data_IF_667407765404
#
_entry.id   IF_667407765404
#
_cell.length_a   1.000
_cell.length_b   1.000
_cell.length_c   1.000
_cell.angle_alpha   90.00
_cell.angle_beta   90.00
_cell.angle_gamma   90.00
#
_symmetry.space_group_name_H-M   'P 1'
#
loop_
_entity.id
_entity.type
_entity.pdbx_description
1 polymer ?
#
# COMPACT_ATOMS: atom_id res chain seq x y z
N UNK A 1 -7.36 4.23 -15.74
CA UNK A 1 -5.91 3.81 -15.55
C UNK A 1 -5.28 4.49 -14.03
N UNK A 2 -4.66 3.91 -13.16
CA UNK A 2 -3.98 3.92 -11.71
C UNK A 2 -3.90 5.09 -11.87
N UNK A 3 -2.94 6.09 -12.51
CA UNK A 3 -2.70 7.62 -11.98
C UNK A 3 -3.46 8.62 -11.93
N UNK A 4 -4.68 8.73 -12.64
CA UNK A 4 -5.99 9.33 -12.54
C UNK A 4 -7.08 8.58 -11.09
N UNK A 5 -7.01 7.65 -10.69
CA UNK A 5 -7.55 7.26 -9.93
C UNK A 5 -7.19 7.26 -8.97
N UNK A 6 -6.47 7.01 -8.35
CA UNK A 6 -5.16 7.55 -7.34
C UNK A 6 -5.54 8.97 -6.95
N UNK A 7 -5.17 10.10 -7.84
CA UNK A 7 -5.49 11.29 -7.90
C UNK A 7 -6.68 11.94 -7.27
N UNK A 8 -7.72 11.32 -7.90
CA UNK A 8 -9.29 11.38 -7.89
C UNK A 8 -9.89 10.63 -6.26
N UNK A 9 -9.66 9.08 -5.92
CA UNK A 9 -9.90 8.78 -4.86
C UNK A 9 -8.83 8.79 -3.54
N UNK A 10 -7.88 8.88 -3.54
CA UNK A 10 -6.88 9.02 -2.25
C UNK A 10 -6.36 10.52 -2.61
N UNK A 11 -6.60 11.57 -3.35
CA UNK A 11 -6.21 13.18 -3.51
C UNK A 11 -4.82 13.08 -3.59
N UNK A 12 -3.83 12.00 -4.35
CA UNK A 12 -2.45 12.22 -4.89
C UNK A 12 -2.41 11.27 -5.66
N UNK A 13 -1.33 11.56 -6.81
CA UNK A 13 -0.26 10.42 -7.45
C UNK A 13 0.92 10.23 -6.57
N UNK A 14 0.98 8.76 -6.57
CA UNK A 14 1.85 8.20 -6.13
C UNK A 14 3.19 8.37 -6.69
N UNK A 15 4.73 8.60 -5.81
CA UNK A 15 5.39 8.57 -6.31
C UNK A 15 5.73 6.98 -6.99
N UNK A 16 6.81 7.08 -7.81
CA UNK A 16 6.60 5.84 -8.51
C UNK A 16 7.66 4.53 -8.32
N UNK A 17 7.09 3.56 -7.82
CA UNK A 17 7.19 2.51 -6.69
C UNK A 17 6.44 1.96 -5.40
N UNK A 18 6.42 1.11 -4.51
CA UNK A 18 6.37 0.35 -3.47
C UNK A 18 7.52 0.48 -2.72
N UNK A 19 7.10 0.97 -1.35
CA UNK A 19 7.89 0.44 -0.28
C UNK A 19 7.75 -0.94 0.38
N UNK A 20 8.42 -1.96 0.16
CA UNK A 20 7.98 -3.18 0.90
C UNK A 20 8.60 -3.47 2.36
N UNK A 21 7.90 -3.59 2.83
CA UNK A 21 8.21 -4.01 4.78
C UNK A 21 7.66 -5.42 4.82
N UNK A 22 8.87 -6.28 5.57
CA UNK A 22 8.48 -7.52 5.69
C UNK A 22 8.15 -7.73 7.43
N UNK A 23 7.07 -8.22 7.23
CA UNK A 23 6.27 -8.88 8.89
C UNK A 23 6.74 -9.40 9.51
N UNK A 24 7.59 -9.92 10.33
CA UNK A 24 8.61 -10.93 11.23
C UNK A 24 7.31 -11.63 11.74
N UNK A 25 6.22 -11.45 12.52
CA UNK A 25 5.84 -11.76 13.56
C UNK A 25 4.36 -12.22 12.45
N UNK A 26 4.23 -13.28 13.31
CA UNK A 26 2.90 -13.94 12.57
C UNK A 26 1.54 -13.41 12.82
N UNK A 27 0.97 -12.81 13.90
CA UNK A 27 0.11 -11.75 14.40
C UNK A 27 0.09 -10.80 13.16
N UNK A 28 0.89 -10.30 12.78
CA UNK A 28 0.90 -8.89 11.81
C UNK A 28 0.58 -9.75 10.63
N UNK A 29 1.05 -10.53 10.12
CA UNK A 29 1.27 -11.19 8.72
C UNK A 29 -0.86 -11.91 8.95
N UNK A 30 -1.21 -12.37 9.68
CA UNK A 30 -2.32 -12.75 10.39
C UNK A 30 -3.37 -11.17 10.16
N UNK A 31 -2.87 -10.34 10.39
CA UNK A 31 -4.07 -8.77 10.97
C UNK A 31 -3.93 -8.78 9.40
N UNK A 32 -3.18 -8.82 8.58
CA UNK A 32 -2.99 -7.99 7.14
C UNK A 32 -4.08 -8.50 6.50
N UNK A 33 -3.74 -9.97 6.05
CA UNK A 33 -5.17 -10.99 5.75
C UNK A 33 -6.70 -10.53 6.21
N UNK A 34 -6.83 -9.60 6.72
CA UNK A 34 -8.06 -9.44 7.67
C UNK A 34 -8.46 -8.43 6.34
N UNK A 35 -7.03 -7.74 5.90
CA UNK A 35 -7.60 -6.14 5.11
C UNK A 35 -8.07 -6.93 3.02
N UNK A 36 -7.98 -8.16 2.85
CA UNK A 36 -8.60 -8.80 1.90
C UNK A 36 -9.73 -8.55 1.91
N UNK A 37 -10.47 -8.69 3.23
CA UNK A 37 -11.65 -8.41 2.83
C UNK A 37 -12.31 -7.17 4.05
N UNK A 38 -11.58 -6.12 3.49
CA UNK A 38 -12.19 -5.39 4.37
C UNK A 38 -12.69 -4.16 3.43
N UNK A 39 -13.65 -3.62 3.47
CA UNK A 39 -13.53 -2.40 2.33
C UNK A 39 -12.62 -1.31 2.55
N UNK A 40 -11.73 -1.09 1.54
CA UNK A 40 -11.13 0.48 1.46
C UNK A 40 -11.65 1.18 0.34
N UNK A 41 -10.47 2.17 0.01
CA UNK A 41 -10.54 3.11 -0.89
C UNK A 41 -10.27 2.04 -2.25
N UNK A 42 -11.24 1.51 -3.11
CA UNK A 42 -11.29 0.63 -4.07
C UNK A 42 -10.38 1.73 -5.66
N UNK A 43 -10.09 0.74 -6.19
CA UNK A 43 -8.81 1.31 -7.31
C UNK A 43 -9.28 0.41 -8.32
N UNK A 44 -10.17 1.01 -9.70
CA UNK A 44 -10.66 -0.25 -10.12
C UNK A 44 -9.79 -0.70 -11.16
N UNK A 45 -9.80 -1.83 -11.40
CA UNK A 45 -9.29 -2.75 -12.39
C UNK A 45 -9.41 -1.94 -14.23
N UNK A 46 -8.61 -1.81 -15.26
CA UNK A 46 -9.02 -1.08 -16.42
C UNK A 46 -7.85 -2.00 -17.18
N UNK A 47 -8.12 -1.27 -18.90
CA UNK A 47 -7.34 -2.01 -19.73
C UNK A 47 -6.79 -0.77 -20.41
N UNK A 48 -5.81 -1.20 -21.56
CA UNK A 48 -4.92 -0.27 -22.20
C UNK A 48 -5.34 -0.13 -23.95
N UNK A 49 -6.03 -1.51 -23.97
CA UNK A 49 -6.35 -2.90 -25.31
C UNK A 49 -4.83 -3.36 -25.64
N UNK A 50 -3.81 -3.32 -24.91
CA UNK A 50 -2.58 -4.40 -25.06
C UNK A 50 -2.65 -5.15 -23.91
N UNK A 51 -3.47 -5.07 -22.33
CA UNK A 51 -2.92 -5.86 -21.35
C UNK A 51 -4.29 -5.01 -19.93
N UNK A 52 -4.64 -5.69 -19.44
CA UNK A 52 -5.38 -5.57 -18.53
C UNK A 52 -4.40 -5.50 -17.16
N UNK A 53 -4.86 -4.63 -16.05
CA UNK A 53 -4.20 -3.91 -15.05
C UNK A 53 -5.50 -4.23 -13.50
N UNK A 54 -4.85 -4.72 -12.65
CA UNK A 54 -5.95 -5.44 -11.53
C UNK A 54 -6.64 -4.39 -11.08
N UNK A 55 -7.27 -4.29 -9.95
CA UNK A 55 -8.13 -3.63 -9.28
C UNK A 55 -6.95 -3.45 -7.69
N UNK A 56 -6.98 -2.26 -7.15
CA UNK A 56 -6.28 -2.03 -6.11
C UNK A 56 -7.13 -1.72 -4.60
N UNK A 57 -6.83 -1.97 -3.50
CA UNK A 57 -7.64 -1.65 -2.40
C UNK A 57 -6.41 -0.72 -1.40
N UNK A 58 -7.08 0.02 -0.77
CA UNK A 58 -6.45 1.33 -0.18
C UNK A 58 -6.58 1.85 1.31
N UNK A 59 -6.01 1.42 1.75
CA UNK A 59 -6.11 1.85 3.30
C UNK A 59 -4.85 2.81 4.05
N UNK A 60 -5.83 3.93 4.58
CA UNK A 60 -4.97 5.28 4.84
C UNK A 60 -3.63 4.51 6.49
N UNK A 61 -2.44 4.82 6.05
CA UNK A 61 -1.35 4.48 6.81
C UNK A 61 -0.83 5.78 7.11
N UNK A 62 0.57 5.36 8.09
CA UNK A 62 1.32 6.17 8.60
C UNK A 62 2.61 5.50 9.00
N UNK A 63 3.76 5.53 8.34
CA UNK A 63 5.48 5.55 9.11
C UNK A 63 5.69 6.06 10.09
N UNK A 64 6.07 4.89 10.73
CA UNK A 64 6.74 5.98 12.07
C UNK A 64 6.48 7.24 12.66
N UNK A 65 4.98 7.41 12.48
CA UNK A 65 4.24 8.34 13.31
C UNK A 65 4.23 9.83 12.13
N UNK A 66 5.19 9.78 11.10
CA UNK A 66 5.47 10.73 10.60
C UNK A 66 5.18 11.37 9.11
N UNK A 67 5.25 9.79 8.17
CA UNK A 67 4.97 9.77 6.72
C UNK A 67 3.32 9.14 6.44
N UNK A 68 2.53 10.16 5.54
CA UNK A 68 1.46 9.63 5.31
C UNK A 68 1.14 8.78 4.34
N UNK A 69 0.80 7.63 4.16
CA UNK A 69 0.95 6.69 3.07
C UNK A 69 -0.51 5.71 3.28
N UNK A 70 -0.92 4.98 2.21
CA UNK A 70 -1.48 3.90 1.83
C UNK A 70 -1.06 2.67 2.09
N UNK A 71 -1.36 1.67 2.67
CA UNK A 71 -1.33 0.24 2.52
C UNK A 71 -2.31 -0.24 0.60
N UNK A 72 -1.18 -1.02 0.75
CA UNK A 72 -2.48 -1.40 -0.87
C UNK A 72 -2.36 -2.88 -0.91
N UNK A 73 -3.67 -3.20 -0.84
CA UNK A 73 -4.14 -4.79 -1.60
C UNK A 73 -4.45 -4.76 -2.98
N UNK A 74 -3.12 -5.68 -3.41
CA UNK A 74 -3.59 -5.93 -4.90
C UNK A 74 -4.47 -6.98 -5.46
N UNK A 75 -4.85 -6.82 -6.73
CA UNK A 75 -5.71 -7.90 -6.47
C UNK A 75 -5.33 -9.42 -6.84
N UNK A 76 -3.76 -8.81 -7.60
CA UNK A 76 -2.56 -9.97 -7.96
C UNK A 76 -1.42 -9.79 -7.10
N UNK A 77 -0.58 -10.67 -6.22
CA UNK A 77 0.88 -10.47 -5.91
C UNK A 77 1.85 -11.52 -6.31
N UNK A 78 2.75 -11.37 -6.14
CA UNK A 78 3.88 -12.41 -6.04
C UNK A 78 4.50 -12.54 -4.74
N UNK A 79 4.38 -12.00 -3.93
CA UNK A 79 5.11 -11.77 -2.46
C UNK A 79 3.69 -12.58 -1.48
N UNK A 80 4.56 -13.49 -1.06
CA UNK A 80 3.40 -14.00 0.06
C UNK A 80 3.14 -12.86 1.11
N UNK A 81 2.50 -13.37 2.57
CA UNK A 81 1.86 -12.58 3.73
C UNK A 81 2.88 -12.16 4.15
N UNK A 82 4.32 -12.04 4.08
CA UNK A 82 4.77 -11.51 4.87
C UNK A 82 5.54 -10.31 4.24
N UNK A 83 4.63 -9.91 3.29
CA UNK A 83 5.63 -8.50 2.85
C UNK A 83 4.41 -7.62 2.71
N UNK A 84 4.05 -6.73 3.20
CA UNK A 84 3.02 -5.20 2.80
C UNK A 84 4.04 -4.26 1.66
N UNK A 85 3.15 -3.65 1.09
CA UNK A 85 3.59 -2.90 -0.07
C UNK A 85 2.39 -2.12 0.60
N UNK A 86 3.71 -0.46 0.29
CA UNK A 86 3.07 1.13 0.70
C UNK A 86 3.23 2.02 -0.29
N UNK A 87 2.75 2.92 -0.22
CA UNK A 87 2.56 4.18 -1.47
C UNK A 87 2.72 5.13 -0.81
N UNK A 88 3.00 6.63 -1.31
CA UNK A 88 2.63 7.69 -1.01
C UNK A 88 2.79 8.60 -1.86
N UNK A 89 2.97 9.59 -1.61
CA UNK A 89 3.12 10.86 -2.80
C UNK A 89 4.58 11.11 -2.70
N UNK A 90 5.58 11.37 -1.58
CA UNK A 90 6.95 10.75 -1.68
C UNK A 90 7.73 9.75 -2.21
N UNK A 91 9.03 9.75 -1.93
CA UNK A 91 9.45 8.88 -1.80
C UNK A 91 10.00 8.38 -0.38
N UNK A 92 9.15 7.59 0.34
CA UNK A 92 9.39 6.89 1.69
C UNK A 92 10.40 6.72 2.16
N UNK A 93 11.49 5.80 1.16
CA UNK A 93 12.32 5.75 1.27
C UNK A 93 13.52 6.78 1.94
N UNK A 94 13.94 7.90 1.13
CA UNK A 94 14.37 8.95 1.02
C UNK A 94 13.98 10.10 1.94
N UNK A 95 12.54 9.93 2.41
CA UNK A 95 12.12 11.07 3.23
C UNK A 95 12.66 10.41 4.58
N UNK A 96 11.85 8.96 5.02
CA UNK A 96 12.45 8.57 6.36
C UNK A 96 13.97 8.33 6.27
N UNK A 97 14.51 8.19 5.09
CA UNK A 97 16.26 7.82 5.45
C UNK A 97 16.35 6.23 5.59
N UNK A 98 15.21 5.51 5.02
CA UNK A 98 15.64 4.02 5.44
C UNK A 98 16.21 3.37 4.09
N UNK A 99 17.02 2.43 4.90
CA UNK A 99 18.14 1.54 4.64
C UNK A 99 17.01 0.17 4.37
N UNK A 100 17.82 -0.63 3.74
CA UNK A 100 16.96 -2.25 3.51
C UNK A 100 17.65 -2.80 4.82
N UNK A 101 16.36 -3.53 5.81
CA UNK A 101 16.60 -4.06 7.09
C UNK A 101 16.07 -2.75 7.87
N UNK A 102 16.26 -1.42 7.99
CA UNK A 102 15.82 -0.93 8.61
C UNK A 102 14.03 -1.29 9.65
N UNK A 103 14.02 -1.31 10.73
CA UNK A 103 13.11 -1.63 11.13
C UNK A 103 11.93 -0.07 11.04
N UNK A 104 10.35 -0.54 10.83
CA UNK A 104 9.43 0.64 10.95
C UNK A 104 8.33 0.60 11.87
N UNK A 105 7.69 1.38 12.24
CA UNK A 105 6.32 0.67 12.93
C UNK A 105 4.98 1.58 11.31
N UNK A 106 4.39 0.49 11.26
CA UNK A 106 3.16 0.85 10.77
C UNK A 106 2.11 1.11 11.20
N UNK A 107 1.10 2.07 11.39
CA UNK A 107 -0.04 2.13 12.22
C UNK A 107 -1.05 2.70 10.86
N UNK A 108 -2.03 1.70 10.60
CA UNK A 108 -3.28 1.60 9.58
C UNK A 108 -4.43 2.30 10.25
N UNK A 109 -5.18 2.92 9.49
CA UNK A 109 -6.22 3.59 9.99
C UNK A 109 -7.66 2.68 9.63
N UNK A 110 -8.19 2.07 10.49
CA UNK A 110 -9.76 1.17 9.84
C UNK A 110 -10.46 2.59 10.86
N UNK A 111 -11.33 2.67 9.76
CA UNK A 111 -12.71 3.53 10.13
C UNK A 111 -13.33 2.13 9.79
N UNK A 112 -14.04 2.27 11.04
CA UNK A 112 -15.26 1.57 11.88
C UNK A 112 -16.40 1.85 11.17
#
# INVERSE_FOLDING_TARGET
GYTKQFKSKIGYIPYPGTLNVRLNKKVHQEAIKQFESLDGIKIESFSDGKRTYGWVNCFHAKINQSIDCELIILERTHHDDSIIELISDVCIRKTGKLQDGSPVTVTISINS
#
